data_IF_663205400256
#
_entry.id   IF_663205400256
#
_cell.length_a   1.000
_cell.length_b   1.000
_cell.length_c   1.000
_cell.angle_alpha   90.00
_cell.angle_beta   90.00
_cell.angle_gamma   90.00
#
_symmetry.space_group_name_H-M   'P 1'
#
loop_
_entity.id
_entity.type
_entity.pdbx_description
1 polymer ?
#
# COMPACT_ATOMS: atom_id res chain seq x y z
N UNK A 1 70.08 -11.70 5.45
CA UNK A 1 69.59 -10.61 6.73
C UNK A 1 68.95 -9.79 5.99
N UNK A 2 68.59 -9.88 4.64
CA UNK A 2 67.85 -9.05 3.85
C UNK A 2 66.01 -9.66 3.39
N UNK A 3 66.20 -11.02 3.80
CA UNK A 3 65.04 -11.44 3.65
C UNK A 3 63.46 -11.12 4.75
N UNK A 4 64.30 -11.07 5.65
CA UNK A 4 63.92 -10.68 7.10
C UNK A 4 62.65 -9.44 6.98
N UNK A 5 63.58 -8.34 6.62
CA UNK A 5 62.64 -7.41 6.84
C UNK A 5 61.46 -6.84 5.49
N UNK A 6 61.08 -7.97 4.48
CA UNK A 6 60.21 -8.34 3.60
C UNK A 6 59.24 -8.57 4.13
N UNK A 7 59.31 -10.08 5.35
CA UNK A 7 58.36 -10.28 6.09
C UNK A 7 57.89 -9.59 7.42
N UNK A 8 58.74 -8.54 7.80
CA UNK A 8 58.16 -7.56 9.05
C UNK A 8 57.50 -6.29 7.70
N UNK A 9 57.61 -5.80 6.73
CA UNK A 9 56.67 -4.85 5.72
C UNK A 9 55.82 -5.59 5.28
N UNK A 10 55.70 -6.42 5.28
CA UNK A 10 54.30 -7.42 4.67
C UNK A 10 53.08 -7.60 6.12
N UNK A 11 53.49 -7.52 7.46
CA UNK A 11 52.85 -7.85 8.53
C UNK A 11 52.73 -6.21 8.88
N UNK A 12 53.03 -5.36 8.73
CA UNK A 12 53.12 -3.91 8.85
C UNK A 12 51.36 -3.19 7.64
N UNK A 13 51.81 -3.45 6.79
CA UNK A 13 50.72 -3.48 5.82
C UNK A 13 49.10 -3.96 5.89
N UNK A 14 49.08 -5.38 6.94
CA UNK A 14 47.83 -5.78 6.83
C UNK A 14 46.63 -5.38 8.09
N UNK A 15 47.45 -4.01 8.94
CA UNK A 15 46.95 -3.86 10.25
C UNK A 15 46.30 -2.48 9.58
N UNK A 16 46.15 -2.21 8.87
CA UNK A 16 45.28 -0.72 8.52
C UNK A 16 43.97 -0.96 7.72
N UNK A 17 43.59 -2.20 7.49
CA UNK A 17 42.28 -2.44 7.00
C UNK A 17 41.26 -1.71 7.94
N UNK A 18 40.81 -0.76 8.70
CA UNK A 18 39.55 -0.10 9.83
C UNK A 18 38.41 0.28 8.69
N UNK A 19 38.16 -1.13 8.07
CA UNK A 19 36.56 -0.48 7.00
C UNK A 19 35.63 -0.34 7.37
N UNK A 20 35.51 1.46 7.72
CA UNK A 20 34.83 2.33 8.29
C UNK A 20 33.49 2.04 7.14
N UNK A 21 32.66 0.40 7.76
CA UNK A 21 31.27 0.28 7.27
C UNK A 21 30.32 1.48 7.81
N UNK A 22 29.35 1.58 7.06
CA UNK A 22 28.24 2.24 7.82
C UNK A 22 28.02 1.50 8.93
N UNK A 23 27.69 2.40 10.15
CA UNK A 23 27.32 1.71 11.11
C UNK A 23 25.75 0.53 10.96
N UNK A 24 26.59 -0.70 11.15
CA UNK A 24 25.04 -1.38 11.22
C UNK A 24 23.83 -1.08 11.76
N UNK A 25 22.84 -0.82 11.68
CA UNK A 25 21.68 0.25 12.21
C UNK A 25 20.35 -1.00 12.28
N UNK A 26 20.12 -1.22 13.85
CA UNK A 26 19.27 -1.80 14.09
C UNK A 26 18.03 -1.62 14.12
N UNK A 27 17.23 -2.60 14.16
CA UNK A 27 15.58 -2.70 14.49
C UNK A 27 15.11 -1.87 16.30
N UNK A 28 15.98 -2.60 16.73
CA UNK A 28 15.98 -1.67 17.91
C UNK A 28 16.79 -2.11 19.00
N UNK A 29 17.33 -1.80 20.10
CA UNK A 29 18.70 -2.01 20.81
C UNK A 29 17.46 -2.22 22.31
N UNK A 30 18.29 -3.16 22.94
CA UNK A 30 18.03 -3.66 24.74
C UNK A 30 19.47 -3.58 25.14
N UNK A 31 19.50 -2.19 25.74
CA UNK A 31 20.34 -2.15 26.55
C UNK A 31 20.62 -2.46 28.57
N UNK A 32 21.49 -3.44 28.91
CA UNK A 32 21.18 -4.01 29.80
C UNK A 32 22.22 -4.33 30.98
N UNK A 33 23.80 -3.61 30.54
CA UNK A 33 25.18 -3.83 30.69
C UNK A 33 25.55 -2.25 30.82
N UNK A 34 26.68 -2.21 32.12
CA UNK A 34 27.62 -0.72 31.75
C UNK A 34 28.31 -0.64 30.76
N UNK A 35 28.14 0.62 30.52
CA UNK A 35 28.88 1.21 28.73
C UNK A 35 29.86 1.99 29.49
N UNK A 36 31.10 1.83 29.46
CA UNK A 36 32.16 3.01 29.58
C UNK A 36 32.93 3.73 29.15
N UNK A 37 32.42 3.90 27.58
CA UNK A 37 32.88 4.47 26.48
C UNK A 37 31.81 5.17 25.67
N UNK A 38 32.26 6.01 25.29
CA UNK A 38 31.19 6.49 24.13
C UNK A 38 31.05 6.57 23.16
N UNK A 39 29.31 5.67 22.93
CA UNK A 39 28.61 5.26 22.28
C UNK A 39 27.56 5.77 21.57
N UNK A 40 27.48 5.49 20.05
CA UNK A 40 25.85 6.41 19.47
C UNK A 40 25.30 5.09 19.02
N UNK A 41 24.10 5.46 19.53
CA UNK A 41 22.98 3.80 19.35
C UNK A 41 21.79 4.55 18.41
N UNK A 42 21.85 3.66 17.38
CA UNK A 42 20.52 4.51 16.17
C UNK A 42 19.83 2.84 16.40
N UNK A 43 18.43 3.54 16.44
CA UNK A 43 17.04 1.88 15.97
C UNK A 43 16.58 3.02 15.28
N UNK A 44 15.13 1.98 14.81
CA UNK A 44 14.09 2.37 14.39
C UNK A 44 12.65 2.36 15.17
N UNK A 45 12.64 1.24 15.46
CA UNK A 45 11.44 1.43 16.44
C UNK A 45 11.55 1.83 18.34
N UNK A 46 12.73 0.83 18.85
CA UNK A 46 13.10 1.32 20.06
C UNK A 46 14.50 1.41 20.24
N UNK A 47 15.01 2.24 21.50
CA UNK A 47 15.91 1.95 22.53
C UNK A 47 15.17 1.82 23.87
N UNK A 48 16.07 0.36 24.48
CA UNK A 48 15.64 0.41 25.66
C UNK A 48 15.97 -0.05 26.74
N UNK A 49 16.27 1.02 27.46
CA UNK A 49 17.84 0.64 29.06
C UNK A 49 16.71 -0.08 30.00
N UNK A 50 17.26 -1.61 30.14
CA UNK A 50 16.87 -2.26 30.89
C UNK A 50 17.80 -2.27 32.29
N UNK A 51 16.89 -2.72 34.07
CA UNK A 51 17.78 -2.78 34.81
C UNK A 51 19.23 -3.43 34.70
N UNK A 52 19.99 -2.73 34.95
CA UNK A 52 21.68 -2.90 35.20
C UNK A 52 22.64 -1.88 34.11
N UNK A 53 21.67 -1.38 33.14
CA UNK A 53 22.61 -0.04 32.23
C UNK A 53 23.27 0.68 33.14
N UNK A 54 23.98 1.48 32.94
CA UNK A 54 25.03 2.15 33.47
C UNK A 54 25.55 3.00 32.80
N UNK A 55 26.17 4.25 32.04
CA UNK A 55 26.71 5.15 31.61
C UNK A 55 27.48 6.47 32.62
N UNK A 56 28.65 6.06 32.67
CA UNK A 56 29.67 6.92 33.42
C UNK A 56 29.69 8.30 32.56
N UNK A 57 29.44 9.57 32.69
CA UNK A 57 30.49 10.68 31.99
C UNK A 57 31.71 11.13 32.71
N UNK A 58 32.50 11.27 32.07
CA UNK A 58 33.86 11.10 32.18
C UNK A 58 34.66 11.69 31.38
N UNK A 59 34.95 13.22 31.61
CA UNK A 59 35.39 14.36 30.52
C UNK A 59 34.30 13.88 29.33
N UNK A 60 34.87 13.76 28.12
CA UNK A 60 34.56 14.37 26.59
C UNK A 60 33.53 12.80 26.30
N UNK A 61 32.99 12.15 27.44
CA UNK A 61 32.09 11.01 27.21
C UNK A 61 30.65 11.16 26.97
N UNK A 62 30.60 10.67 25.97
CA UNK A 62 28.58 10.51 25.52
C UNK A 62 28.23 9.43 24.89
N UNK A 63 27.02 8.98 25.69
CA UNK A 63 26.10 8.28 25.18
C UNK A 63 25.19 9.09 24.63
N UNK A 64 24.64 8.78 23.10
CA UNK A 64 23.15 8.91 22.25
C UNK A 64 22.71 7.93 21.93
N UNK A 65 21.58 8.01 22.51
CA UNK A 65 20.59 6.87 21.69
C UNK A 65 19.20 8.30 20.55
N UNK A 66 19.45 7.69 19.41
CA UNK A 66 18.62 8.66 18.70
C UNK A 66 17.92 7.38 17.37
N UNK A 67 16.21 7.05 17.58
CA UNK A 67 15.35 6.66 17.04
C UNK A 67 15.44 7.60 14.95
N UNK A 68 15.63 7.10 14.14
CA UNK A 68 15.48 7.47 12.64
C UNK A 68 14.44 6.55 12.14
N UNK A 69 13.83 7.24 11.67
CA UNK A 69 12.16 6.61 10.94
C UNK A 69 12.52 6.34 9.41
N UNK A 70 13.42 6.74 8.87
CA UNK A 70 14.13 7.15 7.59
C UNK A 70 14.76 5.29 7.13
N UNK A 71 15.17 5.04 8.92
CA UNK A 71 16.29 3.29 8.43
C UNK A 71 15.71 2.22 7.23
N UNK A 72 15.35 1.61 6.26
CA UNK A 72 15.01 0.82 5.74
C UNK A 72 15.40 -0.37 6.12
N UNK A 73 14.28 -0.98 6.42
CA UNK A 73 14.54 -2.42 6.97
C UNK A 73 13.71 -3.24 6.34
N UNK A 74 13.57 -4.66 5.71
CA UNK A 74 13.46 -5.42 5.07
C UNK A 74 12.32 -5.79 5.56
N UNK A 75 11.08 -6.07 5.47
CA UNK A 75 9.58 -6.45 6.00
C UNK A 75 10.14 -7.91 6.09
N UNK A 76 9.99 -8.66 6.94
CA UNK A 76 9.40 -9.95 6.99
C UNK A 76 7.99 -10.24 6.65
N UNK A 77 7.87 -11.07 6.11
CA UNK A 77 6.70 -11.38 5.37
C UNK A 77 6.71 -12.78 5.94
N UNK A 78 5.12 -12.95 6.56
CA UNK A 78 5.28 -14.43 7.00
C UNK A 78 4.92 -15.38 5.58
N UNK A 79 5.92 -15.68 4.81
CA UNK A 79 6.03 -16.46 4.08
C UNK A 79 6.00 -17.87 3.96
N UNK A 80 5.32 -18.48 5.20
CA UNK A 80 4.91 -19.61 5.17
C UNK A 80 3.46 -20.01 4.37
N UNK A 81 3.89 -20.15 3.01
CA UNK A 81 3.15 -20.91 2.01
C UNK A 81 2.08 -22.25 2.92
N UNK A 82 0.55 -22.08 3.28
CA UNK A 82 0.33 -23.20 3.58
C UNK A 82 0.03 -24.24 3.22
N UNK A 83 0.95 -25.76 3.41
CA UNK A 83 1.21 -26.60 2.93
C UNK A 83 -0.09 -27.29 2.52
N UNK A 84 -0.35 -27.11 1.19
CA UNK A 84 -1.46 -28.02 0.06
C UNK A 84 -1.62 -29.16 0.75
N UNK A 85 -1.41 -30.24 1.40
CA UNK A 85 -1.10 -31.32 1.65
C UNK A 85 -0.80 -31.47 3.19
N UNK A 86 -0.91 -30.52 3.87
CA UNK A 86 -0.47 -30.29 5.33
C UNK A 86 -1.91 -31.41 5.82
N UNK A 87 -2.14 -32.09 6.83
CA UNK A 87 -2.48 -32.83 7.56
C UNK A 87 -3.91 -31.78 8.69
N UNK A 88 -5.14 -31.55 8.02
CA UNK A 88 -5.96 -30.60 8.89
C UNK A 88 -6.43 -30.93 10.05
N UNK A 89 -6.00 -30.38 10.83
CA UNK A 89 -6.34 -30.66 12.21
C UNK A 89 -7.71 -30.09 12.73
N UNK A 90 -8.70 -31.19 12.87
CA UNK A 90 -10.02 -30.88 12.79
C UNK A 90 -10.45 -30.72 14.22
N UNK A 91 -9.30 -30.64 14.81
CA UNK A 91 -9.82 -30.26 16.79
C UNK A 91 -9.69 -28.84 16.49
N UNK A 92 -8.92 -27.90 15.71
CA UNK A 92 -8.81 -26.31 15.86
C UNK A 92 -10.18 -26.12 15.38
N UNK A 93 -10.71 -25.01 16.12
CA UNK A 93 -11.92 -24.16 15.01
C UNK A 93 -10.98 -23.67 13.83
N UNK A 94 -12.10 -23.83 12.42
CA UNK A 94 -11.84 -22.88 11.42
C UNK A 94 -12.28 -21.96 11.97
N UNK A 95 -11.29 -20.58 11.14
CA UNK A 95 -11.53 -19.42 11.59
C UNK A 95 -12.27 -19.24 10.05
N UNK A 96 -13.89 -18.22 10.79
CA UNK A 96 -14.63 -18.18 9.19
C UNK A 96 -14.33 -16.47 9.38
N UNK A 97 -14.28 -15.91 8.01
CA UNK A 97 -14.37 -15.04 7.52
C UNK A 97 -15.59 -13.85 7.81
N UNK A 98 -16.02 -13.25 8.30
CA UNK A 98 -16.96 -12.07 8.85
C UNK A 98 -17.67 -11.79 7.68
N UNK A 99 -18.53 -12.92 6.65
CA UNK A 99 -18.85 -12.91 5.84
C UNK A 99 -20.33 -12.36 6.18
N UNK A 100 -21.37 -11.92 5.10
CA UNK A 100 -22.95 -11.39 5.22
C UNK A 100 -23.71 -12.16 3.93
N UNK A 101 -24.54 -13.12 3.90
CA UNK A 101 -25.02 -13.51 2.90
C UNK A 101 -26.47 -12.81 3.02
N UNK A 102 -27.01 -12.66 1.90
CA UNK A 102 -28.41 -12.01 1.27
C UNK A 102 -29.05 -12.64 0.05
N UNK A 103 -30.17 -12.59 -0.14
CA UNK A 103 -31.27 -12.84 -1.25
C UNK A 103 -31.74 -11.38 -1.79
N UNK A 104 -31.44 -10.86 -3.20
CA UNK A 104 -31.83 -9.84 -3.60
C UNK A 104 -33.62 -10.19 -3.81
N UNK A 105 -34.57 -8.63 -4.09
CA UNK A 105 -35.63 -8.51 -4.44
C UNK A 105 -35.56 -9.58 -5.84
N UNK A 106 -34.53 -9.42 -6.66
CA UNK A 106 -34.30 -9.77 -7.86
C UNK A 106 -33.82 -11.51 -8.14
N UNK A 107 -33.75 -12.03 -6.76
CA UNK A 107 -33.28 -13.60 -6.48
C UNK A 107 -31.95 -13.74 -6.97
N UNK A 108 -31.13 -12.98 -6.58
CA UNK A 108 -29.88 -13.08 -7.02
C UNK A 108 -28.89 -13.40 -5.35
N UNK A 109 -28.34 -14.38 -5.99
CA UNK A 109 -27.66 -14.58 -4.45
C UNK A 109 -26.44 -13.39 -4.06
N UNK A 110 -26.18 -13.07 -2.69
CA UNK A 110 -25.29 -11.72 -2.63
C UNK A 110 -24.51 -12.31 -1.45
N UNK A 111 -23.14 -11.99 -1.31
CA UNK A 111 -22.30 -12.31 -0.16
C UNK A 111 -21.49 -11.21 -0.12
N UNK A 112 -21.03 -10.26 1.06
CA UNK A 112 -20.05 -9.28 1.05
C UNK A 112 -19.09 -9.90 2.34
N UNK A 113 -17.35 -9.93 2.43
CA UNK A 113 -16.87 -9.93 3.01
C UNK A 113 -15.92 -8.36 3.32
N UNK A 114 -16.38 -8.24 4.30
CA UNK A 114 -15.53 -6.95 4.80
C UNK A 114 -13.90 -6.87 4.42
N UNK A 115 -13.03 -6.06 4.13
CA UNK A 115 -11.78 -6.48 4.06
C UNK A 115 -11.57 -5.18 5.35
N UNK A 116 -10.51 -5.64 6.34
CA UNK A 116 -9.85 -4.93 7.81
C UNK A 116 -9.04 -4.38 7.23
N UNK A 117 -8.85 -3.04 6.86
CA UNK A 117 -7.61 -1.47 7.17
C UNK A 117 -7.61 -1.06 8.23
N UNK A 118 -6.44 -0.51 8.66
CA UNK A 118 -5.78 -0.25 9.80
C UNK A 118 -7.16 0.90 10.05
N UNK A 119 -6.61 1.87 11.09
CA UNK A 119 -7.81 3.02 11.49
C UNK A 119 -6.56 4.07 10.63
N UNK A 120 -7.13 5.04 9.26
CA UNK A 120 -6.86 6.37 8.85
C UNK A 120 -6.65 6.97 10.07
N UNK A 121 -5.60 7.95 9.46
CA UNK A 121 -5.26 9.36 10.33
C UNK A 121 -6.58 10.15 10.34
N UNK A 122 -7.23 10.77 11.66
CA UNK A 122 -8.13 11.39 11.72
C UNK A 122 -9.45 10.73 12.02
N UNK A 123 -9.61 9.30 11.84
CA UNK A 123 -10.73 8.51 11.70
C UNK A 123 -11.02 8.29 10.48
N UNK A 124 -10.48 8.98 9.07
CA UNK A 124 -10.88 8.83 7.60
C UNK A 124 -10.17 7.41 7.08
N UNK A 125 -11.01 6.19 7.35
CA UNK A 125 -10.27 5.35 6.37
C UNK A 125 -11.06 4.39 5.47
N UNK A 126 -11.21 4.07 4.38
CA UNK A 126 -11.70 3.89 3.27
C UNK A 126 -12.77 2.54 3.34
N UNK A 127 -13.62 2.23 3.25
CA UNK A 127 -14.69 1.06 3.32
C UNK A 127 -14.42 0.13 2.32
N UNK A 128 -13.57 -0.90 2.76
CA UNK A 128 -13.62 -1.87 1.56
C UNK A 128 -14.64 -3.40 1.85
N UNK A 129 -14.89 -3.69 0.77
CA UNK A 129 -15.38 -5.20 0.65
C UNK A 129 -14.89 -5.89 -0.54
N UNK A 130 -15.28 -7.62 -0.12
CA UNK A 130 -15.23 -8.17 -1.19
C UNK A 130 -16.49 -8.52 -1.50
N UNK A 131 -17.40 -8.17 -2.73
CA UNK A 131 -18.63 -8.29 -2.70
C UNK A 131 -18.80 -9.46 -3.98
N UNK A 132 -19.86 -10.35 -3.67
CA UNK A 132 -20.30 -11.06 -4.24
C UNK A 132 -21.94 -10.57 -4.71
N UNK A 133 -22.16 -11.35 -6.49
CA UNK A 133 -23.53 -11.31 -6.77
C UNK A 133 -23.93 -12.17 -7.98
N UNK A 134 -24.65 -13.24 -7.70
CA UNK A 134 -24.56 -14.17 -8.75
C UNK A 134 -25.00 -13.60 -10.65
N UNK A 135 -25.72 -12.57 -10.51
CA UNK A 135 -26.11 -12.10 -11.57
C UNK A 135 -25.80 -10.94 -11.83
N UNK A 136 -24.17 -10.58 -11.26
CA UNK A 136 -23.07 -9.89 -12.13
C UNK A 136 -22.33 -10.30 -12.50
N UNK A 137 -21.67 -9.34 -13.65
CA UNK A 137 -20.71 -9.82 -14.83
C UNK A 137 -19.78 -9.78 -14.23
N UNK A 138 -18.67 -9.57 -15.06
CA UNK A 138 -17.32 -10.01 -14.54
C UNK A 138 -16.43 -8.65 -13.77
N UNK A 139 -15.94 -8.84 -12.56
CA UNK A 139 -15.61 -7.60 -12.00
C UNK A 139 -14.08 -7.89 -11.46
N UNK A 140 -13.41 -7.02 -10.86
CA UNK A 140 -11.79 -7.29 -10.46
C UNK A 140 -11.63 -8.62 -9.59
N UNK A 141 -12.27 -9.40 -9.38
CA UNK A 141 -12.41 -10.35 -8.72
C UNK A 141 -12.50 -11.95 -9.36
N UNK A 142 -13.20 -11.50 -10.66
CA UNK A 142 -13.49 -12.65 -11.22
C UNK A 142 -15.16 -12.50 -11.59
N UNK A 143 -15.76 -13.26 -12.39
CA UNK A 143 -17.21 -13.64 -12.48
C UNK A 143 -17.93 -13.58 -11.51
N UNK A 144 -19.34 -12.35 -10.88
CA UNK A 144 -19.87 -12.39 -10.27
C UNK A 144 -19.32 -11.64 -8.75
N UNK A 145 -17.84 -11.53 -9.11
CA UNK A 145 -16.67 -11.12 -8.04
C UNK A 145 -16.80 -9.91 -8.13
N UNK A 146 -16.52 -8.84 -7.17
CA UNK A 146 -15.52 -7.55 -7.16
C UNK A 146 -15.17 -6.76 -5.63
N UNK A 147 -14.79 -5.71 -6.23
CA UNK A 147 -14.13 -4.90 -5.25
C UNK A 147 -14.93 -4.01 -4.61
N UNK A 148 -15.83 -3.17 -3.53
CA UNK A 148 -16.39 -2.32 -3.39
C UNK A 148 -15.79 -1.41 -2.39
N UNK A 149 -16.29 -0.12 -2.69
CA UNK A 149 -15.53 1.02 -2.40
C UNK A 149 -14.74 1.58 -2.92
N UNK A 150 -14.35 1.37 -4.00
CA UNK A 150 -13.88 2.35 -5.21
C UNK A 150 -14.67 2.42 -5.91
N UNK A 151 -14.51 3.61 -6.41
CA UNK A 151 -15.37 4.10 -7.55
C UNK A 151 -14.24 3.82 -8.89
N UNK A 152 -15.54 4.04 -9.84
CA UNK A 152 -14.93 3.46 -11.51
C UNK A 152 -15.68 4.28 -12.63
N UNK A 153 -15.36 4.45 -13.42
CA UNK A 153 -15.58 5.17 -14.46
C UNK A 153 -15.69 4.25 -15.40
N UNK A 154 -17.13 4.05 -15.96
CA UNK A 154 -17.20 2.52 -16.78
C UNK A 154 -18.02 3.15 -18.12
N UNK A 155 -17.92 2.70 -19.34
CA UNK A 155 -18.40 2.67 -20.88
C UNK A 155 -19.55 2.08 -21.09
N UNK A 156 -20.23 2.88 -21.53
CA UNK A 156 -21.88 2.59 -21.60
C UNK A 156 -22.56 2.92 -22.98
N UNK A 157 -23.31 1.90 -23.82
CA UNK A 157 -23.61 2.76 -25.12
C UNK A 157 -24.02 3.53 -25.02
N UNK A 158 -24.18 4.39 -26.17
CA UNK A 158 -25.30 5.51 -26.96
C UNK A 158 -26.89 5.06 -26.55
N UNK A 159 -26.98 5.63 -26.46
CA UNK A 159 -28.99 5.26 -26.28
C UNK A 159 -29.98 6.34 -26.94
N UNK A 160 -31.10 5.78 -27.47
CA UNK A 160 -32.26 6.98 -28.13
C UNK A 160 -32.66 7.99 -26.95
N UNK A 161 -32.56 7.89 -25.30
CA UNK A 161 -33.46 8.14 -24.64
C UNK A 161 -32.09 9.49 -23.94
N UNK A 162 -31.43 9.44 -24.19
CA UNK A 162 -30.21 10.78 -23.76
C UNK A 162 -29.56 11.10 -25.15
N UNK A 163 -29.15 10.33 -26.31
CA UNK A 163 -28.30 10.67 -27.38
C UNK A 163 -29.18 11.06 -28.77
N UNK A 164 -30.45 10.57 -28.68
CA UNK A 164 -31.18 10.86 -30.00
C UNK A 164 -30.71 9.53 -30.72
N UNK A 165 -29.44 8.36 -30.52
CA UNK A 165 -29.01 7.58 -31.33
C UNK A 165 -28.49 6.75 -30.24
N UNK A 166 -28.32 5.34 -31.28
CA UNK A 166 -27.92 3.77 -30.86
C UNK A 166 -27.02 3.38 -31.60
N UNK A 167 -25.37 3.40 -31.35
CA UNK A 167 -24.56 3.54 -32.02
C UNK A 167 -23.94 1.92 -31.32
N UNK A 168 -24.33 1.41 -30.11
CA UNK A 168 -23.33 0.59 -29.31
C UNK A 168 -22.35 0.81 -28.60
N UNK A 169 -21.42 0.07 -28.40
CA UNK A 169 -19.96 0.36 -28.09
C UNK A 169 -19.43 0.79 -28.91
N UNK A 170 -19.67 1.20 -30.35
CA UNK A 170 -18.40 2.08 -31.40
C UNK A 170 -18.44 3.56 -30.86
N UNK A 171 -19.28 4.23 -30.10
CA UNK A 171 -19.31 5.62 -29.85
C UNK A 171 -19.62 6.03 -27.99
N UNK A 172 -19.49 5.19 -27.00
CA UNK A 172 -19.98 4.90 -26.08
C UNK A 172 -19.65 6.44 -24.95
N UNK A 173 -20.53 6.48 -24.14
CA UNK A 173 -20.45 6.94 -23.31
C UNK A 173 -19.97 7.06 -22.07
N UNK A 174 -20.11 7.45 -20.81
CA UNK A 174 -19.52 7.32 -19.68
C UNK A 174 -20.15 7.20 -18.70
N UNK A 175 -20.05 6.19 -17.47
CA UNK A 175 -20.91 6.39 -16.52
C UNK A 175 -19.88 6.33 -15.05
N UNK A 176 -20.35 7.17 -14.52
CA UNK A 176 -19.35 6.90 -12.81
C UNK A 176 -20.37 6.18 -11.87
N UNK A 177 -19.86 4.80 -11.28
CA UNK A 177 -20.56 3.85 -10.54
C UNK A 177 -21.66 3.53 -10.45
N UNK A 178 -22.24 3.38 -11.61
CA UNK A 178 -23.12 3.25 -12.41
C UNK A 178 -24.18 3.85 -13.07
N UNK A 179 -24.17 5.77 -12.78
CA UNK A 179 -24.69 6.49 -12.98
C UNK A 179 -24.18 7.28 -14.25
N UNK A 180 -25.22 7.80 -15.14
CA UNK A 180 -24.68 8.10 -16.92
C UNK A 180 -24.22 9.55 -16.26
N UNK A 181 -23.09 9.80 -17.06
CA UNK A 181 -22.25 11.55 -17.15
C UNK A 181 -22.75 11.64 -18.24
N UNK A 182 -23.43 13.24 -17.81
CA UNK A 182 -23.90 14.12 -18.81
C UNK A 182 -22.83 15.51 -19.14
N UNK A 183 -22.69 15.59 -19.91
CA UNK A 183 -21.94 16.87 -20.37
C UNK A 183 -22.82 18.02 -19.92
N UNK A 184 -21.85 18.83 -19.16
CA UNK A 184 -22.48 20.03 -19.00
C UNK A 184 -21.82 21.32 -19.73
N UNK A 185 -20.83 21.70 -19.90
CA UNK A 185 -19.82 22.51 -20.58
C UNK A 185 -18.43 22.09 -20.67
N UNK A 186 -18.20 22.68 -21.46
CA UNK A 186 -16.15 22.70 -21.92
C UNK A 186 -15.68 24.01 -21.71
N UNK A 187 -14.83 23.79 -21.86
CA UNK A 187 -13.67 25.14 -21.47
C UNK A 187 -12.52 25.13 -22.05
N UNK A 188 -11.70 25.62 -22.82
CA UNK A 188 -10.73 25.17 -23.86
C UNK A 188 -8.96 26.35 -23.16
N UNK A 189 -8.40 26.16 -23.13
CA UNK A 189 -7.28 26.94 -22.59
C UNK A 189 -6.28 26.42 -23.36
N UNK A 190 -5.57 27.17 -23.82
CA UNK A 190 -4.60 26.45 -25.27
C UNK A 190 -4.58 25.16 -25.64
N UNK A 191 -3.79 24.15 -25.52
CA UNK A 191 -3.57 23.20 -25.75
C UNK A 191 -4.56 21.81 -25.13
N UNK A 192 -5.31 22.36 -24.33
CA UNK A 192 -5.82 21.54 -23.10
C UNK A 192 -7.28 22.05 -23.37
N UNK A 193 -8.43 20.84 -23.08
CA UNK A 193 -9.78 21.28 -23.01
C UNK A 193 -9.79 20.41 -22.22
N UNK A 194 -11.20 21.16 -21.30
CA UNK A 194 -11.40 20.67 -20.02
C UNK A 194 -13.23 20.30 -20.40
N UNK A 195 -13.63 19.06 -20.09
CA UNK A 195 -15.17 19.19 -20.12
C UNK A 195 -15.68 19.09 -18.59
N UNK A 196 -16.86 19.79 -18.25
CA UNK A 196 -17.36 18.98 -17.28
C UNK A 196 -18.24 18.56 -17.37
N UNK A 197 -18.83 17.55 -16.50
CA UNK A 197 -19.60 15.90 -16.73
C UNK A 197 -21.03 16.36 -15.32
N UNK A 198 -22.04 16.14 -14.95
CA UNK A 198 -22.71 15.81 -14.21
C UNK A 198 -23.18 14.67 -14.05
N UNK A 199 -23.45 13.89 -12.80
CA UNK A 199 -24.59 12.65 -12.83
C UNK A 199 -26.12 12.85 -13.12
N UNK A 200 -26.46 12.30 -14.02
CA UNK A 200 -27.66 11.88 -14.28
C UNK A 200 -28.91 12.39 -12.93
N UNK A 201 -28.72 11.57 -12.00
CA UNK A 201 -29.28 11.91 -10.60
C UNK A 201 -28.39 12.94 -10.08
N UNK A 202 -28.60 14.48 -9.49
CA UNK A 202 -27.39 14.91 -8.96
C UNK A 202 -26.50 14.67 -7.67
N UNK A 203 -25.18 14.46 -7.42
CA UNK A 203 -24.74 14.07 -6.30
C UNK A 203 -23.95 15.12 -5.89
N UNK A 204 -24.03 16.19 -6.41
CA UNK A 204 -22.76 17.40 -6.18
C UNK A 204 -21.46 17.22 -6.12
N UNK A 205 -21.15 16.30 -7.06
CA UNK A 205 -19.41 15.90 -7.62
C UNK A 205 -19.39 16.54 -8.60
N UNK A 206 -17.74 17.39 -8.77
CA UNK A 206 -17.39 18.03 -9.73
C UNK A 206 -16.47 17.08 -10.76
N UNK A 207 -17.23 16.56 -11.90
CA UNK A 207 -16.72 15.93 -12.53
C UNK A 207 -15.94 16.86 -13.54
N UNK A 208 -14.40 16.49 -14.21
CA UNK A 208 -13.88 17.13 -15.09
C UNK A 208 -12.96 16.06 -15.90
N UNK A 209 -13.23 15.99 -17.32
CA UNK A 209 -12.46 15.24 -18.30
C UNK A 209 -11.17 16.27 -18.47
N UNK A 210 -10.00 16.10 -18.46
CA UNK A 210 -9.17 16.89 -18.85
C UNK A 210 -8.74 16.15 -20.56
N UNK A 211 -9.00 16.63 -21.20
CA UNK A 211 -8.18 16.04 -23.11
C UNK A 211 -7.10 17.03 -23.27
N UNK A 212 -6.06 16.62 -24.07
CA UNK A 212 -4.85 17.02 -24.34
C UNK A 212 -5.59 17.12 -26.05
N UNK A 213 -5.36 18.05 -26.93
CA UNK A 213 -4.87 18.71 -28.01
C UNK A 213 -4.30 18.05 -28.74
N UNK A 214 -4.12 17.11 -29.35
CA UNK A 214 -2.72 16.89 -30.42
C UNK A 214 -1.88 15.25 -29.90
N UNK A 215 -2.58 14.36 -28.93
CA UNK A 215 -1.88 13.19 -28.47
C UNK A 215 -2.85 12.20 -29.42
N UNK A 216 -2.71 11.12 -30.21
CA UNK A 216 -3.03 10.63 -30.94
C UNK A 216 -4.01 9.35 -29.81
N UNK A 217 -5.19 9.44 -30.21
CA UNK A 217 -5.38 8.16 -29.22
C UNK A 217 -4.93 6.44 -30.19
N UNK A 218 -4.74 5.78 -29.24
CA UNK A 218 -4.52 4.44 -29.95
C UNK A 218 -6.15 3.47 -29.99
#
# INVERSE_FOLDING_TARGET
MKKIYILLGLFITISFNNIWGQPITDKHWELSSPEPVSREYVARDYIKLLPGFSFTTEGSKTFLGRIDESLLFNTIYDNSQADPNGSLDKTLEVGSLPGNFNVSATGAAIYSIPIEVPPGTAGMQPSLSIVYNSQSGNGLLGYGTSISGLSAISKVPTNIYYDDISKGMFDPEYMLDGQRLILTGSSQNGLFSEEYYSTEIESYSKIICFLQSGVPTI
#
